data_IF_190402503303
#
_entry.id   IF_190402503303
#
_cell.length_a   1.000
_cell.length_b   1.000
_cell.length_c   1.000
_cell.angle_alpha   90.00
_cell.angle_beta   90.00
_cell.angle_gamma   90.00
#
_symmetry.space_group_name_H-M   'P 1'
#
loop_
_entity.id
_entity.type
_entity.pdbx_description
1 polymer ?
#
# COMPACT_ATOMS: atom_id res chain seq x y z
N UNK A 1 -14.46 6.86 -19.22
CA UNK A 1 -13.71 5.77 -18.18
C UNK A 1 -13.25 6.27 -16.68
N UNK A 2 -13.51 5.66 -15.88
CA UNK A 2 -12.79 6.10 -14.82
C UNK A 2 -11.33 5.66 -14.53
N UNK A 3 -11.03 6.66 -13.23
CA UNK A 3 -8.97 6.73 -13.23
C UNK A 3 -8.66 6.00 -12.51
N UNK A 4 -7.36 4.67 -12.54
CA UNK A 4 -7.15 4.11 -11.37
C UNK A 4 -5.46 5.06 -11.75
N UNK A 5 -5.36 5.51 -10.87
CA UNK A 5 -3.93 5.97 -10.77
C UNK A 5 -2.83 6.11 -9.30
N UNK A 6 -1.79 6.06 -9.55
CA UNK A 6 -0.64 5.31 -8.51
C UNK A 6 0.47 6.82 -8.29
N UNK A 7 0.59 7.47 -7.36
CA UNK A 7 1.32 8.62 -7.06
C UNK A 7 2.96 7.99 -6.50
N UNK A 8 4.00 7.93 -7.20
CA UNK A 8 5.42 8.19 -6.74
C UNK A 8 6.00 9.05 -6.42
N UNK A 9 6.68 8.98 -5.26
CA UNK A 9 7.98 9.99 -5.03
C UNK A 9 9.61 8.95 -4.89
N UNK A 10 10.05 9.86 -5.84
CA UNK A 10 11.58 9.21 -5.61
C UNK A 10 12.22 8.93 -4.03
N UNK A 11 12.91 8.18 -4.01
CA UNK A 11 13.41 8.27 -2.61
C UNK A 11 15.37 7.43 -2.75
N UNK A 12 16.08 7.24 -1.74
CA UNK A 12 17.55 6.74 -1.75
C UNK A 12 17.46 5.72 -2.67
N UNK A 13 16.39 4.75 -2.59
CA UNK A 13 16.33 3.52 -2.84
C UNK A 13 16.41 3.75 -4.71
N UNK A 14 15.78 4.82 -5.22
CA UNK A 14 15.93 4.50 -6.11
C UNK A 14 17.53 5.75 -7.36
N UNK A 15 18.12 5.78 -6.42
CA UNK A 15 19.50 6.06 -6.86
C UNK A 15 20.56 5.22 -7.01
N UNK A 16 21.54 5.44 -8.69
CA UNK A 16 21.08 6.27 -9.22
C UNK A 16 19.95 6.09 -10.46
N UNK A 17 19.32 7.44 -10.73
CA UNK A 17 18.13 7.15 -12.11
C UNK A 17 18.88 7.12 -13.10
N UNK A 18 18.80 5.98 -14.40
CA UNK A 18 19.56 6.12 -15.51
C UNK A 18 18.36 5.64 -16.33
N UNK A 19 17.32 5.25 -16.15
CA UNK A 19 16.46 4.81 -16.54
C UNK A 19 14.99 5.26 -15.40
N UNK A 20 13.86 5.69 -15.98
CA UNK A 20 12.76 5.28 -14.83
C UNK A 20 11.91 4.43 -14.65
N UNK A 21 11.48 3.51 -15.79
CA UNK A 21 10.93 2.60 -15.79
C UNK A 21 11.65 1.40 -15.44
N UNK A 22 12.73 0.72 -15.69
CA UNK A 22 13.65 0.13 -15.15
C UNK A 22 13.41 0.62 -13.32
N UNK A 23 13.86 1.96 -13.16
CA UNK A 23 13.72 1.77 -11.35
C UNK A 23 12.49 1.67 -11.22
N UNK A 24 11.68 1.90 -11.67
CA UNK A 24 9.97 1.48 -11.15
C UNK A 24 9.87 0.32 -11.16
N UNK A 25 10.61 -0.82 -11.99
CA UNK A 25 10.10 -1.99 -11.77
C UNK A 25 11.39 -3.19 -10.77
N UNK A 26 12.60 -2.60 -10.83
CA UNK A 26 13.27 -3.19 -10.21
C UNK A 26 14.23 -2.50 -8.52
N UNK A 27 13.76 -1.17 -8.94
CA UNK A 27 14.26 -0.42 -7.30
C UNK A 27 12.86 0.30 -6.46
N UNK A 28 11.93 0.87 -6.75
CA UNK A 28 10.95 1.62 -6.38
C UNK A 28 10.22 0.21 -5.12
N UNK A 29 9.50 0.30 -4.30
CA UNK A 29 8.88 -0.41 -3.43
C UNK A 29 7.50 0.56 -2.89
N UNK A 30 6.52 -0.24 -2.13
CA UNK A 30 5.73 0.39 -1.20
C UNK A 30 6.04 1.85 -0.44
N UNK A 31 7.07 1.95 -0.01
CA UNK A 31 7.18 3.32 0.24
C UNK A 31 7.19 4.38 -0.43
N UNK A 32 7.72 4.33 -1.90
CA UNK A 32 7.45 5.25 -2.99
C UNK A 32 6.12 5.72 -2.57
N UNK A 33 5.12 5.11 -2.89
CA UNK A 33 3.34 5.21 -2.90
C UNK A 33 3.29 6.05 -2.34
N UNK A 34 2.80 7.34 -2.73
CA UNK A 34 2.58 8.36 -1.71
C UNK A 34 0.54 8.73 -2.02
N UNK A 35 0.13 8.68 -3.37
CA UNK A 35 -1.63 8.69 -3.41
C UNK A 35 -2.00 7.33 -4.20
N UNK A 36 -3.13 7.49 -3.74
CA UNK A 36 -3.68 6.28 -4.92
C UNK A 36 -5.24 6.52 -5.28
N UNK A 37 -5.57 6.45 -6.21
CA UNK A 37 -6.90 6.94 -6.59
C UNK A 37 -7.36 5.61 -7.83
N UNK A 38 -9.07 4.80 -7.53
CA UNK A 38 -9.30 3.56 -7.91
C UNK A 38 -11.05 4.33 -7.90
N UNK A 39 -11.17 3.83 -9.49
CA UNK A 39 -12.13 4.47 -9.96
C UNK A 39 -12.66 5.97 -9.85
N UNK A 40 -11.34 6.59 -9.75
CA UNK A 40 -11.74 8.49 -9.86
C UNK A 40 -12.06 8.99 -8.27
N UNK A 41 -11.82 7.70 -6.88
CA UNK A 41 -11.76 8.32 -6.02
C UNK A 41 -10.69 7.95 -5.38
N UNK A 42 -9.94 8.99 -4.33
CA UNK A 42 -8.89 9.25 -3.97
C UNK A 42 -8.84 7.73 -2.23
N UNK A 43 -8.38 6.77 -2.08
CA UNK A 43 -8.46 6.01 -1.76
C UNK A 43 -7.35 6.16 -0.44
N UNK A 44 -5.97 6.57 -0.79
CA UNK A 44 -4.74 6.76 0.07
C UNK A 44 -4.05 8.41 -0.74
N UNK A 45 -3.91 9.27 0.66
CA UNK A 45 -3.36 10.69 0.01
C UNK A 45 -1.96 10.58 1.28
N UNK A 46 -1.23 11.33 0.37
CA UNK A 46 0.41 11.36 1.56
C UNK A 46 0.19 10.84 2.50
N UNK A 47 0.32 9.13 2.28
CA UNK A 47 0.70 7.79 2.56
C UNK A 47 -0.43 7.51 4.09
N UNK A 48 -1.35 8.32 3.87
CA UNK A 48 -2.91 8.04 4.96
C UNK A 48 -3.70 7.43 4.09
N UNK A 49 -3.87 6.07 5.07
CA UNK A 49 -5.65 5.57 3.77
C UNK A 49 -6.36 6.44 4.29
N UNK A 50 -7.88 6.83 2.91
CA UNK A 50 -8.96 7.41 3.77
C UNK A 50 -9.89 6.70 4.00
N UNK A 51 -9.74 5.26 3.35
CA UNK A 51 -11.09 4.40 3.16
C UNK A 51 -11.47 3.02 4.13
N UNK A 52 -10.31 2.61 5.02
CA UNK A 52 -10.64 2.17 6.20
C UNK A 52 -9.81 3.02 7.83
N UNK A 53 -10.11 2.31 8.53
CA UNK A 53 -9.72 2.48 9.82
C UNK A 53 -8.31 1.41 10.34
N UNK A 54 -7.33 2.20 10.43
CA UNK A 54 -6.39 0.98 10.54
C UNK A 54 -6.03 0.10 12.08
N UNK A 55 -6.84 0.96 12.65
CA UNK A 55 -6.82 0.48 14.06
C UNK A 55 -7.22 -0.84 14.22
N UNK A 56 -8.25 -0.54 13.75
CA UNK A 56 -9.70 -1.34 13.67
C UNK A 56 -9.70 -2.60 13.02
N UNK A 57 -8.81 -2.22 11.36
CA UNK A 57 -8.39 -3.88 10.95
C UNK A 57 -7.32 -4.41 11.58
N UNK A 58 -6.93 -3.37 12.44
CA UNK A 58 -5.41 -4.38 13.21
C UNK A 58 -5.92 -5.41 14.03
N UNK A 59 -6.92 -4.59 15.01
CA UNK A 59 -7.44 -5.22 16.08
C UNK A 59 -8.29 -6.54 15.31
N UNK A 60 -9.12 -6.20 14.23
CA UNK A 60 -10.09 -7.66 13.45
C UNK A 60 -8.82 -8.90 13.16
N UNK A 61 -8.02 -8.38 12.47
CA UNK A 61 -7.08 -8.95 11.69
C UNK A 61 -6.21 -10.04 13.09
N UNK A 62 -6.01 -9.41 14.28
CA UNK A 62 -5.28 -10.06 15.59
C UNK A 62 -6.65 -11.16 16.08
N UNK A 63 -7.57 -11.08 16.46
CA UNK A 63 -8.45 -11.53 16.19
C UNK A 63 -8.64 -12.52 15.52
N UNK A 64 -9.20 -12.49 14.24
CA UNK A 64 -8.89 -13.87 13.16
C UNK A 64 -7.50 -14.47 13.09
N UNK A 65 -6.32 -14.10 13.41
CA UNK A 65 -5.38 -15.69 13.66
C UNK A 65 -5.39 -15.83 14.96
N UNK A 66 -5.65 -15.32 16.01
CA UNK A 66 -6.57 -16.21 17.19
C UNK A 66 -7.12 -17.31 17.16
N UNK A 67 -8.17 -16.85 16.31
CA UNK A 67 -9.16 -17.70 16.14
C UNK A 67 -9.13 -18.58 15.10
N UNK A 68 -7.73 -18.81 14.09
CA UNK A 68 -7.25 -19.94 13.26
C UNK A 68 -6.36 -20.50 14.04
N UNK A 69 -5.40 -20.24 15.04
CA UNK A 69 -4.73 -21.13 15.32
C UNK A 69 -5.28 -21.87 16.59
N UNK A 70 -6.49 -21.21 17.64
CA UNK A 70 -7.26 -21.96 18.25
C UNK A 70 -7.89 -22.68 17.65
N UNK A 71 -8.49 -23.32 16.16
CA UNK A 71 -9.04 -23.97 15.45
C UNK A 71 -7.93 -25.04 14.97
N UNK A 72 -7.00 -24.82 14.87
CA UNK A 72 -5.98 -26.11 14.21
C UNK A 72 -5.65 -26.97 15.33
N UNK A 73 -5.34 -26.27 16.69
CA UNK A 73 -4.90 -27.24 17.80
C UNK A 73 -6.19 -27.61 18.51
N UNK A 74 -7.13 -27.64 18.18
CA UNK A 74 -8.86 -29.10 18.34
C UNK A 74 -8.89 -29.85 16.91
#
# INVERSE_FOLDING_TARGET
KLADIVLLERGVNMVPEHDLIANLVYAAGPQNVTDVMINGKIVMRNRKILTVDEEKVKEEAEKAAKDLVERAHS
#
